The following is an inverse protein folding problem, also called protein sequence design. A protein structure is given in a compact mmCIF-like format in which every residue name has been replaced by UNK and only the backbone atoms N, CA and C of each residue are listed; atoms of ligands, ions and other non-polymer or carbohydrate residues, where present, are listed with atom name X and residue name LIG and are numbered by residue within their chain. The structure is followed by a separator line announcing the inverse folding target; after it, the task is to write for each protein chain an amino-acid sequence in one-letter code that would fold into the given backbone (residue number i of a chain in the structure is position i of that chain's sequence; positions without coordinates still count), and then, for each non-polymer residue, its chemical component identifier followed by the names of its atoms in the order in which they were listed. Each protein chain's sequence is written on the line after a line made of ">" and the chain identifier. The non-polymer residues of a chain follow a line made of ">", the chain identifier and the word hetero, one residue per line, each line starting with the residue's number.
data_IF_474355206787
#
_entry.id   IF_474355206787
#
_cell.length_a   1.000
_cell.length_b   1.000
_cell.length_c   1.000
_cell.angle_alpha   90.00
_cell.angle_beta   90.00
_cell.angle_gamma   90.00
#
_symmetry.space_group_name_H-M   'P 1'
#
loop_
_entity.id
_entity.type
_entity.pdbx_description
1 polymer ?
#
# COMPACT_ATOMS: atom_id res chain seq x y z
N UNK A 1 3.84 -1.32 15.39
CA UNK A 1 4.00 -2.29 14.27
C UNK A 1 3.60 -1.49 13.18
N UNK A 2 4.96 -1.71 12.24
CA UNK A 2 5.26 -1.04 10.91
C UNK A 2 4.61 -2.16 10.41
N UNK A 3 3.49 -1.59 9.00
CA UNK A 3 2.78 -2.32 7.54
C UNK A 3 2.85 -2.06 6.24
N UNK A 4 3.22 -2.85 5.32
CA UNK A 4 3.94 -2.91 4.19
C UNK A 4 2.68 -2.34 3.60
N UNK A 5 2.67 -1.12 2.51
CA UNK A 5 1.77 -0.55 1.52
C UNK A 5 2.08 -0.18 0.61
N UNK A 6 1.15 -0.90 -0.45
CA UNK A 6 1.01 -1.02 -1.96
C UNK A 6 1.40 0.64 -2.85
N UNK A 7 2.70 1.13 -3.10
CA UNK A 7 2.49 2.81 -3.50
C UNK A 7 1.32 2.67 -4.11
N UNK A 8 1.00 2.02 -5.51
CA UNK A 8 0.34 1.93 -6.44
C UNK A 8 -1.60 2.14 -6.34
N UNK A 9 -1.80 0.95 -5.58
CA UNK A 9 -3.11 0.77 -5.17
C UNK A 9 -3.77 0.90 -3.22
N UNK A 10 -2.58 1.30 -2.51
CA UNK A 10 -2.27 1.26 -0.97
C UNK A 10 -2.61 -0.14 -0.24
N UNK A 11 -3.05 -0.99 -0.84
CA UNK A 11 -3.47 -2.18 -0.53
C UNK A 11 -1.90 -2.84 0.34
N UNK A 12 -2.51 -3.56 1.75
CA UNK A 12 -1.77 -3.79 2.70
C UNK A 12 -1.44 -5.57 1.87
N UNK A 13 -1.77 -6.19 1.00
CA UNK A 13 -1.70 -7.26 0.79
C UNK A 13 -0.16 -7.44 0.14
N UNK A 14 0.85 -7.59 0.60
CA UNK A 14 2.41 -7.45 0.48
C UNK A 14 2.99 -8.64 0.72
N UNK A 15 3.68 -9.11 0.00
CA UNK A 15 4.71 -10.45 0.17
C UNK A 15 5.87 -10.11 -1.11
N UNK A 16 7.27 -11.21 -0.55
CA UNK A 16 8.28 -10.49 -1.06
C UNK A 16 8.00 -11.52 -2.52
N UNK A 17 8.60 -10.72 -3.64
CA UNK A 17 9.01 -11.31 -5.10
C UNK A 17 9.88 -12.25 -5.05
N UNK A 18 9.85 -13.54 -5.40
CA UNK A 18 10.79 -14.84 -5.46
C UNK A 18 11.09 -15.37 -4.10
N UNK A 19 10.54 -14.97 -3.06
CA UNK A 19 10.69 -15.04 -1.83
C UNK A 19 11.58 -14.23 -0.78
N UNK A 20 12.20 -13.21 -1.71
CA UNK A 20 12.66 -12.69 -1.11
C UNK A 20 14.37 -12.24 -1.91
N UNK A 21 14.32 -13.25 -2.49
CA UNK A 21 15.50 -13.68 -3.59
C UNK A 21 16.48 -11.67 -4.28
N UNK A 22 14.83 -11.00 -5.17
CA UNK A 22 14.82 -10.53 -5.89
C UNK A 22 15.43 -9.10 -5.25
N UNK A 23 14.85 -8.67 -3.80
CA UNK A 23 15.02 -7.47 -3.19
C UNK A 23 13.61 -6.79 -3.36
N UNK A 24 12.75 -7.08 -3.90
CA UNK A 24 11.14 -6.65 -4.38
C UNK A 24 10.52 -7.07 -3.90
N UNK A 25 9.37 -6.28 -3.92
CA UNK A 25 7.87 -6.61 -3.38
C UNK A 25 6.68 -7.06 -4.46
N UNK A 26 5.87 -7.83 -4.02
CA UNK A 26 4.91 -8.14 -5.03
C UNK A 26 3.46 -7.80 -3.90
N UNK A 27 2.48 -6.75 -4.75
CA UNK A 27 1.36 -6.59 -4.70
C UNK A 27 0.11 -7.22 -4.84
N UNK A 28 -0.76 -8.33 -4.26
CA UNK A 28 -1.60 -9.31 -4.79
C UNK A 28 -2.64 -8.61 -5.36
N UNK A 29 -3.17 -7.20 -4.90
CA UNK A 29 -4.07 -6.52 -5.31
C UNK A 29 -4.20 -6.55 -7.11
N UNK A 30 -2.97 -5.30 -7.34
CA UNK A 30 -2.71 -4.57 -8.39
C UNK A 30 -1.79 -5.43 -9.17
N UNK A 31 -0.88 -6.38 -8.71
CA UNK A 31 0.20 -7.25 -9.42
C UNK A 31 1.73 -6.00 -9.40
N UNK A 32 1.90 -5.25 -8.82
CA UNK A 32 2.96 -3.69 -8.51
C UNK A 32 4.04 -5.42 -8.20
N UNK A 33 5.13 -4.97 -8.71
CA UNK A 33 6.30 -5.82 -8.82
C UNK A 33 7.22 -4.66 -8.61
N UNK A 34 8.32 -4.20 -7.30
CA UNK A 34 9.36 -3.71 -7.20
C UNK A 34 10.14 -3.09 -6.09
N UNK A 35 11.15 -2.78 -5.98
CA UNK A 35 11.90 -2.23 -4.63
C UNK A 35 11.34 -1.12 -3.87
N UNK A 36 10.15 -0.65 -3.87
CA UNK A 36 9.87 0.24 -3.20
C UNK A 36 8.32 0.12 -2.72
N UNK A 37 7.82 0.48 -1.15
CA UNK A 37 7.03 -0.31 -0.70
C UNK A 37 6.81 1.32 0.29
N UNK A 38 5.72 1.81 0.81
CA UNK A 38 5.59 2.46 1.70
C UNK A 38 5.23 1.73 3.36
N UNK A 39 6.29 1.97 4.23
CA UNK A 39 6.28 1.79 5.33
C UNK A 39 5.52 2.60 6.49
N UNK A 40 4.14 2.24 6.77
CA UNK A 40 3.50 2.74 7.74
C UNK A 40 3.28 2.59 9.29
N UNK A 41 3.02 3.17 10.20
CA UNK A 41 1.79 2.37 11.32
C UNK A 41 0.51 2.69 11.09
N UNK A 42 -0.06 1.43 11.78
CA UNK A 42 -1.47 1.41 11.08
C UNK A 42 -2.45 2.57 11.39
N UNK A 43 -1.74 3.58 12.71
CA UNK A 43 -2.48 5.01 12.78
C UNK A 43 -1.97 5.58 11.23
N UNK A 44 -0.78 5.58 10.97
CA UNK A 44 -0.55 6.57 9.62
C UNK A 44 -1.51 6.03 8.51
N UNK A 45 -1.44 4.62 8.24
CA UNK A 45 -1.96 4.17 6.95
C UNK A 45 -3.98 4.36 7.29
N UNK A 46 -4.19 4.13 8.05
CA UNK A 46 -5.95 4.73 8.92
C UNK A 46 -5.97 6.27 8.38
N UNK A 47 -4.89 7.29 8.60
CA UNK A 47 -5.40 8.30 8.19
C UNK A 47 -5.27 8.57 6.93
N UNK A 48 -4.31 8.41 6.35
CA UNK A 48 -4.29 8.35 4.85
C UNK A 48 -5.18 7.67 4.48
N UNK A 49 -6.43 6.41 4.40
CA UNK A 49 -7.68 5.81 3.82
C UNK A 49 -8.22 6.98 4.18
N UNK A 50 -8.70 7.22 5.31
CA UNK A 50 -10.29 8.26 5.19
C UNK A 50 -9.54 9.64 4.95
N UNK A 51 -8.69 10.16 4.64
CA UNK A 51 -7.70 11.09 4.01
C UNK A 51 -8.58 10.87 2.21
N UNK A 52 -8.33 9.90 1.31
CA UNK A 52 -8.99 9.37 0.50
C UNK A 52 -10.02 9.25 0.00
N UNK A 53 -10.81 8.70 1.26
CA UNK A 53 -12.21 8.44 1.21
C UNK A 53 -13.00 10.22 1.52
N UNK A 54 -12.85 10.87 2.22
CA UNK A 54 -13.09 12.26 2.30
C UNK A 54 -12.58 12.99 0.82
N UNK A 55 -11.47 12.51 -0.08
CA UNK A 55 -11.37 13.55 -1.22
C UNK A 55 -12.32 12.93 -2.22
N UNK A 56 -12.60 11.42 -2.17
CA UNK A 56 -13.49 10.68 -3.38
C UNK A 56 -14.93 11.16 -2.55
N UNK A 57 -15.88 11.67 -1.83
CA UNK A 57 -16.95 12.37 -1.23
C UNK A 57 -16.89 13.43 -2.23
N UNK A 58 -15.94 14.79 -1.82
CA UNK A 58 -15.79 15.69 -2.60
C UNK A 58 -15.73 16.22 -4.06
N UNK A 59 -15.31 14.77 -4.74
CA UNK A 59 -15.19 15.17 -6.27
C UNK A 59 -16.61 14.55 -7.00
N UNK A 60 -17.70 14.10 -6.03
CA UNK A 60 -19.17 13.54 -6.07
C UNK A 60 -20.19 14.51 -6.07
N UNK A 61 -20.19 15.54 -4.96
CA UNK A 61 -20.61 16.53 -4.91
C UNK A 61 -19.95 18.38 -5.93
#
# INVERSE_FOLDING_TARGET
>A
MKILVCPVCNSTEIEYDAGGYTGKYYCKRCGYVGSYVLEMTEGEYEEMIKGEEELKRRKID
#
